data_IF_353113849100
#
_entry.id   IF_353113849100
#
_cell.length_a   1.000
_cell.length_b   1.000
_cell.length_c   1.000
_cell.angle_alpha   90.00
_cell.angle_beta   90.00
_cell.angle_gamma   90.00
#
_symmetry.space_group_name_H-M   'P 1'
#
loop_
_entity.id
_entity.type
_entity.pdbx_description
1 polymer ?
#
# COMPACT_ATOMS: atom_id res chain seq x y z
N UNK A 1 11.40 20.63 13.54
CA UNK A 1 10.02 20.32 14.45
C UNK A 1 9.50 19.06 14.38
N UNK A 2 9.44 18.18 15.56
CA UNK A 2 8.51 16.91 15.35
C UNK A 2 6.93 17.53 14.91
N UNK A 3 6.30 17.07 13.85
CA UNK A 3 4.85 17.52 13.46
C UNK A 3 4.26 16.57 14.26
N UNK A 4 2.80 17.38 15.21
CA UNK A 4 2.40 16.58 15.97
C UNK A 4 1.19 15.36 15.43
N UNK A 5 0.97 14.35 15.47
CA UNK A 5 0.49 13.46 15.03
C UNK A 5 -0.91 13.64 15.35
N UNK A 6 -1.83 14.48 14.08
CA UNK A 6 -3.30 15.00 14.87
C UNK A 6 -4.05 13.45 14.76
N UNK A 7 -4.40 12.43 16.09
CA UNK A 7 -5.41 11.38 15.95
C UNK A 7 -7.13 11.84 16.02
N UNK A 8 -7.59 10.80 15.27
CA UNK A 8 -9.11 11.34 15.03
C UNK A 8 -9.78 9.76 15.42
N UNK A 9 -10.54 10.04 16.46
CA UNK A 9 -11.31 8.68 16.93
C UNK A 9 -12.48 8.27 16.29
N UNK A 10 -12.09 7.02 15.70
CA UNK A 10 -13.86 6.55 15.10
C UNK A 10 -14.17 4.99 15.92
N UNK A 11 -15.22 5.21 15.86
CA UNK A 11 -16.12 3.79 15.96
C UNK A 11 -16.51 3.02 14.91
N UNK A 12 -16.11 2.01 14.93
CA UNK A 12 -16.76 1.24 13.92
C UNK A 12 -17.46 -0.20 14.44
N UNK A 13 -18.68 -0.75 13.86
CA UNK A 13 -18.93 -1.83 14.07
C UNK A 13 -18.15 -3.08 13.24
N UNK A 14 -17.98 -3.80 13.90
CA UNK A 14 -17.43 -5.66 13.49
C UNK A 14 -17.54 -6.81 13.54
N UNK A 15 -18.08 -7.76 12.68
CA UNK A 15 -18.53 -8.94 12.85
C UNK A 15 -17.59 -9.49 14.11
N UNK A 16 -18.68 -10.14 14.57
CA UNK A 16 -18.15 -11.09 16.17
C UNK A 16 -16.93 -12.03 15.77
N UNK A 17 -17.01 -12.74 14.55
CA UNK A 17 -15.97 -13.59 14.25
C UNK A 17 -14.27 -12.89 13.66
N UNK A 18 -14.82 -11.67 13.42
CA UNK A 18 -13.74 -11.10 13.14
C UNK A 18 -12.99 -10.21 14.81
N UNK A 19 -13.49 -10.07 15.70
CA UNK A 19 -12.91 -9.62 16.83
C UNK A 19 -12.40 -10.77 17.79
N UNK A 20 -13.00 -11.73 17.27
CA UNK A 20 -12.12 -13.63 17.85
C UNK A 20 -11.15 -13.64 17.20
N UNK A 21 -11.34 -13.29 15.99
CA UNK A 21 -9.32 -13.67 14.92
C UNK A 21 -8.72 -12.34 15.60
N UNK A 22 -9.68 -11.06 15.78
CA UNK A 22 -8.24 -10.02 16.36
C UNK A 22 -7.61 -10.55 17.51
N UNK A 23 -8.64 -11.11 18.68
CA UNK A 23 -8.33 -11.45 20.13
C UNK A 23 -6.91 -12.58 20.07
N UNK A 24 -6.92 -13.64 19.02
CA UNK A 24 -5.80 -14.20 18.88
C UNK A 24 -4.94 -13.90 18.40
N UNK A 25 -4.82 -13.17 17.16
CA UNK A 25 -3.65 -12.35 16.74
C UNK A 25 -2.92 -11.09 17.69
N UNK A 26 -3.79 -10.26 17.92
CA UNK A 26 -3.44 -9.77 19.04
C UNK A 26 -2.28 -10.20 20.44
N UNK A 27 -3.16 -11.37 20.88
CA UNK A 27 -2.41 -12.64 22.04
C UNK A 27 -1.20 -12.72 21.41
N UNK A 28 -1.08 -13.88 20.03
CA UNK A 28 0.43 -13.98 19.36
C UNK A 28 1.68 -13.20 19.13
N UNK A 29 1.31 -11.81 18.78
CA UNK A 29 1.94 -10.54 18.34
C UNK A 29 2.08 -9.69 20.12
N UNK A 30 1.64 -9.62 20.60
CA UNK A 30 1.72 -9.66 21.79
C UNK A 30 1.49 -8.20 21.50
N UNK A 31 0.37 -7.69 20.85
CA UNK A 31 0.00 -6.14 20.54
C UNK A 31 -1.11 -5.61 21.31
N UNK A 32 -1.45 -4.79 21.07
CA UNK A 32 -3.08 -4.05 21.75
C UNK A 32 -4.12 -4.22 20.12
N UNK A 33 -5.38 -4.30 20.02
CA UNK A 33 -6.05 -4.38 19.45
C UNK A 33 -6.09 -3.17 18.50
N UNK A 34 -6.14 -1.73 19.15
CA UNK A 34 -6.28 -0.76 18.37
C UNK A 34 -4.80 -0.72 17.44
N UNK A 35 -3.66 -1.14 17.71
CA UNK A 35 -2.39 -1.43 17.28
C UNK A 35 -2.41 -2.33 15.93
N UNK A 36 -2.90 -2.99 16.25
CA UNK A 36 -2.87 -4.37 15.16
C UNK A 36 -4.29 -3.79 14.16
N UNK A 37 -5.08 -3.49 14.32
CA UNK A 37 -6.32 -2.34 13.47
C UNK A 37 -5.43 -1.19 12.70
N UNK A 38 -4.52 -0.39 13.29
CA UNK A 38 -4.57 0.49 12.61
C UNK A 38 -3.28 0.14 11.66
N UNK A 39 -2.55 -0.82 11.97
CA UNK A 39 -1.11 -1.87 11.13
C UNK A 39 -2.19 -2.45 9.80
N UNK A 40 -2.90 -3.15 10.17
CA UNK A 40 -4.20 -3.14 9.16
C UNK A 40 -4.80 -2.53 8.27
N UNK A 41 -5.15 -1.19 8.86
CA UNK A 41 -5.56 -0.39 8.08
C UNK A 41 -4.45 -0.19 7.08
N UNK A 42 -3.43 0.44 7.55
CA UNK A 42 -2.01 1.25 6.44
C UNK A 42 -1.73 0.32 5.61
N UNK A 43 -1.60 -1.32 6.24
CA UNK A 43 -1.38 -1.68 5.35
C UNK A 43 -2.36 -2.04 3.57
N UNK A 44 -3.66 -1.99 4.39
CA UNK A 44 -4.63 -2.01 3.07
C UNK A 44 -4.49 -1.19 2.38
N UNK A 45 -4.36 0.26 2.64
CA UNK A 45 -4.03 1.92 2.03
C UNK A 45 -3.21 1.47 1.20
N UNK A 46 -1.89 0.90 1.67
CA UNK A 46 -0.74 0.74 0.98
C UNK A 46 -0.77 -0.07 -0.40
N UNK A 47 -1.33 -1.12 0.01
CA UNK A 47 -1.93 -2.68 -0.97
C UNK A 47 -2.99 -1.97 -2.07
N UNK A 48 -3.83 -1.12 -1.38
CA UNK A 48 -5.21 -0.19 -2.87
C UNK A 48 -3.95 0.85 -3.41
N UNK A 49 -3.11 1.73 -2.64
CA UNK A 49 -2.40 2.41 -3.76
C UNK A 49 -1.21 1.98 -4.94
N UNK A 50 -0.44 0.62 -4.41
CA UNK A 50 -0.36 -0.44 -4.88
C UNK A 50 -0.83 -0.99 -6.29
N UNK A 51 -2.16 -1.48 -6.45
CA UNK A 51 -2.45 -2.12 -7.11
C UNK A 51 -3.41 -1.12 -8.24
N UNK A 52 -3.83 0.27 -7.64
CA UNK A 52 -3.71 1.63 -8.29
C UNK A 52 -3.10 1.58 -9.51
N UNK A 53 -1.97 1.67 -8.78
CA UNK A 53 -0.49 1.66 -9.76
C UNK A 53 -0.24 0.89 -10.97
N UNK A 54 -0.41 -0.25 -10.46
CA UNK A 54 -0.40 -1.36 -11.53
C UNK A 54 -1.63 -1.24 -12.34
N UNK A 55 -2.74 -1.48 -11.93
CA UNK A 55 -3.81 -1.03 -12.51
C UNK A 55 -3.63 0.38 -13.77
N UNK A 56 -3.10 1.15 -13.53
CA UNK A 56 -2.55 2.28 -14.67
C UNK A 56 -1.60 1.76 -14.78
N UNK A 57 -0.50 1.13 -14.83
CA UNK A 57 0.69 1.05 -15.46
C UNK A 57 0.58 0.29 -16.85
N UNK A 58 -0.69 -1.28 -16.38
CA UNK A 58 -1.88 -1.88 -17.07
C UNK A 58 -2.40 -1.34 -18.59
N UNK A 59 -3.29 -0.13 -18.09
CA UNK A 59 -3.49 0.55 -18.89
C UNK A 59 -3.08 1.51 -20.13
N UNK A 60 -1.64 1.84 -19.46
CA UNK A 60 -0.68 2.53 -20.08
C UNK A 60 0.34 1.63 -21.46
N UNK A 61 -0.05 -0.08 -20.94
CA UNK A 61 1.36 -1.16 -21.55
C UNK A 61 0.65 -0.73 -22.94
N UNK A 62 -0.41 -0.80 -23.84
CA UNK A 62 -0.90 -0.85 -25.27
C UNK A 62 -0.54 0.64 -25.45
N UNK A 63 -0.34 1.70 -24.92
CA UNK A 63 0.12 2.94 -25.28
C UNK A 63 1.78 2.92 -25.49
N UNK A 64 2.40 2.42 -24.54
CA UNK A 64 4.07 2.17 -24.65
C UNK A 64 3.90 1.14 -25.53
N UNK A 65 3.76 0.41 -25.58
CA UNK A 65 3.67 -0.87 -26.65
C UNK A 65 3.52 -0.25 -28.49
N UNK A 66 2.60 0.45 -28.76
CA UNK A 66 2.09 1.12 -29.44
C UNK A 66 2.83 2.49 -30.52
N UNK A 67 3.33 3.01 -29.64
CA UNK A 67 4.39 4.76 -29.10
C UNK A 67 5.48 4.39 -29.29
N UNK A 68 6.12 4.13 -29.71
CA UNK A 68 7.77 4.05 -29.88
C UNK A 68 8.11 5.29 -29.41
N UNK A 69 7.33 6.56 -29.40
CA UNK A 69 8.03 7.96 -29.08
C UNK A 69 8.29 7.88 -27.11
N UNK A 70 7.24 7.23 -26.51
CA UNK A 70 7.19 6.95 -25.22
C UNK A 70 8.72 5.93 -24.31
N UNK A 71 8.68 4.88 -25.62
CA UNK A 71 10.15 4.17 -25.27
C UNK A 71 11.60 4.46 -25.92
N UNK A 72 11.30 5.87 -26.58
CA UNK A 72 12.65 6.54 -27.52
C UNK A 72 14.14 6.21 -26.56
N UNK A 73 13.86 6.61 -25.11
CA UNK A 73 14.66 6.88 -24.32
C UNK A 73 15.37 5.79 -23.45
N UNK A 74 14.59 4.76 -23.79
CA UNK A 74 14.27 3.63 -22.40
C UNK A 74 15.31 2.91 -22.89
N UNK A 75 16.53 3.05 -24.26
CA UNK A 75 17.79 2.36 -24.51
C UNK A 75 18.81 2.71 -23.40
N UNK A 76 18.66 4.39 -22.64
CA UNK A 76 19.64 5.43 -21.99
C UNK A 76 19.68 4.85 -20.36
N UNK A 77 18.44 4.18 -20.33
CA UNK A 77 18.65 3.70 -18.96
C UNK A 77 19.27 2.47 -18.63
N UNK A 78 19.16 1.82 -19.91
CA UNK A 78 20.39 0.25 -19.73
C UNK A 78 21.91 1.11 -19.50
N UNK A 79 22.34 2.30 -19.84
CA UNK A 79 23.09 2.66 -19.02
C UNK A 79 23.51 2.92 -17.60
N UNK A 80 23.85 1.31 -17.51
CA UNK A 80 24.47 1.91 -15.85
C UNK A 80 24.95 2.73 -15.63
N UNK A 81 24.86 3.43 -14.43
CA UNK A 81 25.68 4.39 -13.77
C UNK A 81 26.71 3.76 -13.00
N UNK A 82 27.79 3.29 -13.69
CA UNK A 82 29.17 3.35 -13.50
C UNK A 82 29.58 4.63 -12.98
N UNK A 83 30.20 4.79 -12.01
CA UNK A 83 30.99 5.11 -11.06
C UNK A 83 30.29 6.08 -9.92
#
# INVERSE_FOLDING_TARGET
MKSEQRFERVTIAIPVELIESIESIKNEMKINKSELIRRAVEEFIRNYKRKKLEEIALMMKDEYERNKELTLFTSLDSEGFID
#
